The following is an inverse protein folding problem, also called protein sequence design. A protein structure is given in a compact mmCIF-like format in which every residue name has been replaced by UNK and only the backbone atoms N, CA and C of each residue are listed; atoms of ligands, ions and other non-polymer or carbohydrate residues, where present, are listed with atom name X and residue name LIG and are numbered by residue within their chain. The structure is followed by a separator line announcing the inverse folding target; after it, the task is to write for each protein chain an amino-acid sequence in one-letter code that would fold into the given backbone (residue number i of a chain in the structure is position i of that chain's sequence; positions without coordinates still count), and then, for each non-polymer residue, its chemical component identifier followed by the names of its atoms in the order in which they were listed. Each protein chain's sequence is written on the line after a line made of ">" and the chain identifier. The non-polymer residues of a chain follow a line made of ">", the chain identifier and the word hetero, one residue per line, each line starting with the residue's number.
data_IF_284461043957
#
_entry.id   IF_284461043957
#
_cell.length_a   1.000
_cell.length_b   1.000
_cell.length_c   1.000
_cell.angle_alpha   90.00
_cell.angle_beta   90.00
_cell.angle_gamma   90.00
#
_symmetry.space_group_name_H-M   'P 1'
#
loop_
_entity.id
_entity.type
_entity.pdbx_description
1 polymer ?
#
# COMPACT_ATOMS: atom_id res chain seq x y z
N UNK A 1 48.90 23.97 26.55
CA UNK A 1 46.98 24.19 26.59
C UNK A 1 46.81 23.50 24.73
N UNK A 2 46.09 22.64 25.16
CA UNK A 2 46.03 21.76 24.00
C UNK A 2 44.36 22.11 24.00
N UNK A 3 43.97 22.64 22.92
CA UNK A 3 42.47 22.63 22.65
C UNK A 3 42.26 21.87 21.55
N UNK A 4 41.22 20.75 23.04
CA UNK A 4 40.37 19.95 22.45
C UNK A 4 39.52 20.61 21.46
N UNK A 5 39.57 20.15 19.88
CA UNK A 5 38.47 20.10 19.32
C UNK A 5 37.31 19.33 19.73
N UNK A 6 35.86 19.68 19.34
CA UNK A 6 34.25 18.94 19.95
C UNK A 6 34.69 18.37 18.99
N UNK A 7 34.51 16.50 19.20
CA UNK A 7 34.45 15.96 18.47
C UNK A 7 32.42 16.14 17.68
N UNK A 8 32.16 16.41 16.36
CA UNK A 8 30.93 16.39 16.03
C UNK A 8 30.86 15.09 16.00
N UNK A 9 29.06 14.57 16.88
CA UNK A 9 28.69 13.62 17.05
C UNK A 9 28.39 13.78 15.76
N UNK A 10 29.02 12.62 14.80
CA UNK A 10 27.82 11.89 13.55
C UNK A 10 26.53 11.49 14.15
N UNK A 11 25.54 12.12 13.68
CA UNK A 11 24.56 11.71 13.98
C UNK A 11 24.06 10.45 13.23
N UNK A 12 24.27 9.54 14.14
CA UNK A 12 24.12 8.08 13.28
C UNK A 12 22.77 7.84 12.68
N UNK A 13 22.69 8.01 11.31
CA UNK A 13 21.04 7.90 10.83
C UNK A 13 20.36 6.33 11.37
N UNK A 14 19.24 6.51 11.30
CA UNK A 14 18.13 5.56 11.71
C UNK A 14 18.40 4.26 10.57
N UNK A 15 18.30 2.80 11.02
CA UNK A 15 18.80 1.98 10.11
C UNK A 15 18.32 0.51 10.87
N UNK A 16 17.21 0.39 9.78
CA UNK A 16 16.27 -1.23 10.41
C UNK A 16 16.74 -1.82 11.21
N UNK A 17 16.71 -2.57 12.27
CA UNK A 17 17.48 -3.69 13.04
C UNK A 17 17.77 -4.86 13.02
N UNK A 18 16.74 -5.91 12.05
CA UNK A 18 16.65 -6.40 11.55
C UNK A 18 16.00 -6.69 10.29
N UNK A 19 16.43 -7.63 9.16
CA UNK A 19 15.53 -7.87 7.61
C UNK A 19 14.22 -8.03 8.22
N UNK A 20 13.89 -8.80 9.54
CA UNK A 20 12.50 -9.42 9.56
C UNK A 20 11.85 -7.69 9.58
N UNK A 21 12.59 -6.73 10.35
CA UNK A 21 11.61 -5.63 10.41
C UNK A 21 11.48 -4.65 9.05
N UNK A 22 12.89 -4.63 8.76
CA UNK A 22 12.23 -4.31 7.12
C UNK A 22 11.40 -5.08 6.16
N UNK A 23 11.27 -6.08 6.09
CA UNK A 23 10.57 -6.89 5.29
C UNK A 23 8.76 -6.48 5.61
N UNK A 24 8.55 -6.66 7.03
CA UNK A 24 7.18 -6.04 7.58
C UNK A 24 6.63 -4.79 7.02
N UNK A 25 7.83 -3.71 7.36
CA UNK A 25 7.61 -2.84 6.96
C UNK A 25 7.35 -2.25 5.36
N UNK A 26 8.06 -3.16 4.33
CA UNK A 26 7.66 -3.18 3.36
C UNK A 26 6.74 -3.80 2.59
N UNK A 27 6.43 -4.82 2.96
CA UNK A 27 5.15 -5.87 2.75
C UNK A 27 3.54 -5.18 3.52
N UNK A 28 4.30 -4.38 4.76
CA UNK A 28 3.07 -3.30 5.47
C UNK A 28 2.48 -2.19 4.52
N UNK A 29 3.59 -1.56 4.08
CA UNK A 29 3.79 -0.31 3.13
C UNK A 29 2.89 -0.52 1.92
N UNK A 30 3.00 -1.80 1.33
CA UNK A 30 2.17 -2.66 0.05
C UNK A 30 0.84 -2.99 0.36
N UNK A 31 0.90 -4.00 1.52
CA UNK A 31 -0.60 -4.36 1.79
C UNK A 31 -1.29 -3.09 2.23
N UNK A 32 -2.47 -3.10 1.31
CA UNK A 32 -3.47 -1.96 1.60
C UNK A 32 -5.24 -2.76 1.45
N UNK A 33 -6.25 -2.03 1.57
CA UNK A 33 -6.99 -1.88 0.95
C UNK A 33 -7.13 -2.23 -0.72
N UNK A 34 -6.44 -1.53 -1.27
CA UNK A 34 -6.45 -2.10 -2.71
C UNK A 34 -6.31 -3.43 -2.99
N UNK A 35 -5.63 -4.37 -2.33
CA UNK A 35 -5.38 -5.44 -2.56
C UNK A 35 -6.47 -6.83 -1.85
N UNK A 36 -7.24 -6.04 -0.74
CA UNK A 36 -8.07 -6.95 -0.26
C UNK A 36 -9.45 -6.84 -0.53
N UNK A 37 -9.75 -5.85 -1.76
CA UNK A 37 -10.91 -5.20 -1.82
C UNK A 37 -11.19 -5.41 -3.49
N UNK A 38 -10.05 -4.35 -3.84
CA UNK A 38 -9.93 -3.64 -5.24
C UNK A 38 -9.43 -4.74 -6.24
N UNK A 39 -8.15 -6.08 -5.89
CA UNK A 39 -7.96 -6.91 -6.42
C UNK A 39 -9.10 -7.90 -6.98
N UNK A 40 -10.12 -8.75 -6.29
CA UNK A 40 -10.90 -9.37 -6.28
C UNK A 40 -11.78 -8.85 -7.82
N UNK A 41 -12.18 -7.69 -7.30
CA UNK A 41 -13.32 -6.79 -8.10
C UNK A 41 -12.42 -6.57 -9.64
N UNK A 42 -11.03 -6.08 -9.59
CA UNK A 42 -10.49 -6.03 -11.08
C UNK A 42 -9.96 -7.25 -11.71
N UNK A 43 -10.13 -8.31 -11.64
CA UNK A 43 -9.89 -9.70 -11.62
C UNK A 43 -11.01 -9.82 -12.16
N UNK A 44 -12.37 -9.89 -11.71
CA UNK A 44 -13.67 -10.13 -11.80
C UNK A 44 -13.88 -9.70 -12.91
N UNK A 45 -13.77 -7.95 -13.60
CA UNK A 45 -14.00 -7.47 -13.73
C UNK A 45 -13.13 -7.76 -15.76
N UNK A 46 -12.28 -8.07 -15.48
CA UNK A 46 -11.17 -8.37 -16.46
C UNK A 46 -10.73 -10.04 -16.87
N UNK A 47 -12.06 -10.63 -16.52
CA UNK A 47 -12.32 -12.09 -17.05
C UNK A 47 -11.91 -13.40 -16.08
N UNK A 48 -11.76 -12.81 -14.85
CA UNK A 48 -11.73 -14.14 -13.84
C UNK A 48 -10.19 -14.55 -13.58
N UNK A 49 -9.80 -15.59 -13.34
CA UNK A 49 -9.58 -16.57 -13.78
C UNK A 49 -8.17 -16.44 -14.81
N UNK A 50 -8.69 -15.74 -15.80
CA UNK A 50 -7.76 -15.76 -16.91
C UNK A 50 -7.07 -14.20 -17.10
N UNK A 51 -7.29 -13.77 -16.17
CA UNK A 51 -6.32 -11.88 -15.61
C UNK A 51 -5.27 -12.54 -14.95
N UNK A 52 -5.18 -13.52 -13.82
CA UNK A 52 -4.07 -13.69 -13.19
C UNK A 52 -3.30 -14.34 -14.66
N UNK A 53 -3.21 -14.47 -15.70
CA UNK A 53 -2.18 -14.29 -16.64
C UNK A 53 -1.07 -13.14 -17.45
N UNK A 54 -2.01 -12.07 -17.42
CA UNK A 54 -1.25 -11.00 -17.68
C UNK A 54 -1.23 -9.85 -16.33
N UNK A 55 -1.54 -10.50 -15.49
CA UNK A 55 -1.00 -10.02 -13.72
C UNK A 55 0.45 -10.62 -13.74
N UNK A 56 0.30 -12.06 -13.75
CA UNK A 56 1.35 -12.57 -13.80
C UNK A 56 2.91 -11.94 -14.52
N UNK A 57 2.38 -11.59 -16.05
CA UNK A 57 3.50 -11.09 -16.77
C UNK A 57 4.11 -9.85 -16.26
N UNK A 58 2.99 -8.77 -15.52
CA UNK A 58 3.12 -7.41 -15.46
C UNK A 58 3.85 -8.20 -14.07
N UNK A 59 3.77 -8.63 -13.68
CA UNK A 59 4.31 -8.76 -12.12
C UNK A 59 6.36 -9.41 -12.34
N UNK A 60 6.35 -9.80 -12.92
CA UNK A 60 7.31 -10.66 -13.99
C UNK A 60 8.44 -9.89 -14.65
N UNK A 61 7.67 -8.45 -15.52
CA UNK A 61 8.51 -7.97 -16.25
C UNK A 61 8.18 -6.15 -15.69
N UNK A 62 7.45 -5.87 -14.91
CA UNK A 62 7.45 -4.82 -14.64
C UNK A 62 7.53 -4.69 -13.08
N UNK A 63 6.86 -5.34 -12.24
CA UNK A 63 6.51 -5.31 -10.80
C UNK A 63 8.07 -5.69 -10.38
N UNK A 64 8.67 -6.80 -10.70
CA UNK A 64 9.95 -7.22 -9.82
C UNK A 64 10.92 -6.23 -10.12
N UNK A 65 11.08 -6.15 -11.58
CA UNK A 65 12.00 -5.12 -11.88
C UNK A 65 12.62 -3.68 -11.58
N UNK A 66 11.33 -3.05 -11.58
CA UNK A 66 10.66 -1.39 -10.53
C UNK A 66 11.30 -1.66 -9.57
N UNK A 67 10.65 -2.99 -8.58
CA UNK A 67 11.25 -2.69 -7.00
C UNK A 67 12.34 -3.35 -6.83
N UNK A 68 12.88 -3.21 -7.60
CA UNK A 68 14.75 -4.09 -7.19
C UNK A 68 15.25 -2.38 -7.44
N UNK A 69 14.71 -2.29 -8.56
CA UNK A 69 15.26 -0.67 -8.76
C UNK A 69 15.17 0.19 -8.09
N UNK A 70 14.01 0.35 -7.41
CA UNK A 70 13.95 1.07 -6.10
C UNK A 70 14.79 1.26 -5.27
N UNK A 71 14.88 -0.31 -4.46
CA UNK A 71 14.94 -0.30 -3.49
C UNK A 71 16.92 -0.18 -4.48
N UNK A 72 17.34 -0.74 -5.25
CA UNK A 72 18.76 -0.09 -5.53
C UNK A 72 19.33 0.69 -5.35
N UNK A 73 18.57 2.03 -5.62
CA UNK A 73 18.40 3.64 -5.83
C UNK A 73 18.54 3.82 -4.01
N UNK A 74 17.68 3.64 -3.68
CA UNK A 74 17.10 3.48 -1.75
C UNK A 74 18.15 3.21 -1.40
N UNK A 75 19.07 2.27 -1.63
CA UNK A 75 19.66 1.35 -0.80
C UNK A 75 21.68 2.32 -1.15
N UNK A 76 21.96 2.46 -2.32
CA UNK A 76 22.90 3.10 -2.44
C UNK A 76 22.96 4.65 -2.46
N UNK A 77 22.18 5.43 -2.61
CA UNK A 77 22.20 7.05 -2.84
C UNK A 77 21.94 7.03 -1.18
N UNK A 78 21.31 6.58 -0.24
CA UNK A 78 20.97 6.61 1.07
C UNK A 78 20.32 8.07 1.32
N UNK A 79 18.69 8.30 0.99
CA UNK A 79 18.43 9.75 0.93
C UNK A 79 16.33 9.14 0.36
N UNK A 80 16.05 10.18 0.64
CA UNK A 80 14.60 10.98 0.54
C UNK A 80 14.93 10.17 -1.93
N UNK A 81 13.64 10.23 -2.08
CA UNK A 81 13.12 10.22 -3.79
C UNK A 81 14.20 11.01 -4.57
N UNK A 82 13.92 12.57 -3.90
CA UNK A 82 14.31 13.81 -4.42
C UNK A 82 16.06 13.37 -4.33
N UNK A 83 16.53 13.49 -3.85
CA UNK A 83 18.22 13.41 -3.16
C UNK A 83 18.50 12.43 -3.69
N UNK A 84 17.70 11.33 -3.71
CA UNK A 84 18.65 9.83 -4.94
C UNK A 84 19.04 10.38 -5.93
N UNK A 85 17.56 10.80 -6.96
CA UNK A 85 17.61 10.83 -7.66
C UNK A 85 18.74 12.27 -8.06
N UNK A 86 18.79 12.89 -7.27
CA UNK A 86 19.98 14.26 -7.54
C UNK A 86 20.98 13.69 -7.27
N UNK A 87 21.51 12.84 -6.99
CA UNK A 87 22.70 12.02 -6.09
C UNK A 87 23.29 11.40 -7.81
N UNK A 88 22.40 10.81 -8.40
CA UNK A 88 22.13 10.11 -9.85
C UNK A 88 22.82 11.01 -11.17
N UNK A 89 21.68 12.05 -11.01
CA UNK A 89 22.64 13.63 -11.96
C UNK A 89 21.12 14.61 -11.33
N UNK A 90 22.19 15.90 -11.28
CA UNK A 90 20.97 17.29 -10.83
C UNK A 90 20.07 17.55 -11.45
N UNK A 91 20.03 16.56 -13.19
CA UNK A 91 18.91 16.96 -14.27
C UNK A 91 17.67 16.01 -13.59
N UNK A 92 17.72 14.98 -12.86
CA UNK A 92 16.91 13.72 -12.68
C UNK A 92 15.99 13.78 -10.80
N UNK A 93 16.14 15.13 -10.71
CA UNK A 93 15.79 16.23 -8.89
C UNK A 93 14.62 15.87 -9.29
N UNK A 94 13.56 16.18 -10.23
CA UNK A 94 12.29 17.18 -10.56
C UNK A 94 11.51 15.39 -10.84
N UNK A 95 12.26 14.34 -11.14
CA UNK A 95 11.46 13.05 -11.21
C UNK A 95 11.18 12.43 -9.43
N UNK A 96 12.20 12.35 -8.71
CA UNK A 96 11.94 12.39 -7.08
C UNK A 96 11.17 13.49 -6.51
N UNK A 97 11.10 14.91 -6.93
CA UNK A 97 9.81 15.65 -6.37
C UNK A 97 8.65 15.22 -6.90
N UNK A 98 8.32 14.67 -8.17
CA UNK A 98 7.07 14.52 -8.94
C UNK A 98 6.69 13.34 -7.75
N UNK A 99 7.45 11.96 -7.42
CA UNK A 99 7.07 11.32 -6.38
C UNK A 99 6.86 11.41 -5.21
N UNK A 100 7.32 12.58 -4.50
CA UNK A 100 6.54 13.27 -3.36
C UNK A 100 5.65 13.60 -3.65
N UNK A 101 5.25 14.64 -4.37
CA UNK A 101 3.78 15.22 -5.38
C UNK A 101 2.73 13.96 -5.45
N UNK A 102 3.27 12.95 -5.59
CA UNK A 102 2.07 11.97 -6.09
C UNK A 102 1.74 11.57 -4.97
N UNK A 103 2.49 11.19 -3.75
CA UNK A 103 2.57 10.76 -2.60
C UNK A 103 1.69 11.67 -1.66
N UNK A 104 2.06 13.17 -2.13
CA UNK A 104 1.11 14.04 -0.94
C UNK A 104 -0.44 14.06 -1.78
N UNK A 105 -0.65 13.61 -2.79
CA UNK A 105 -1.76 13.83 -2.86
C UNK A 105 -3.08 12.14 -2.55
N UNK A 106 -1.98 10.89 -2.26
CA UNK A 106 -2.64 9.76 -2.73
C UNK A 106 -2.57 9.84 -0.63
N UNK A 107 -1.67 11.22 0.52
CA UNK A 107 -1.76 10.90 1.88
C UNK A 107 -3.21 11.37 2.06
N UNK A 108 -3.51 12.75 1.61
CA UNK A 108 -5.18 13.63 1.50
C UNK A 108 -6.43 12.19 0.97
N UNK A 109 -6.64 12.27 0.33
CA UNK A 109 -7.30 11.34 0.47
C UNK A 109 -7.44 9.58 0.96
N UNK A 110 -6.52 9.12 0.88
CA UNK A 110 -6.23 7.80 1.51
C UNK A 110 -6.13 7.84 3.05
N UNK A 111 -6.56 9.37 3.86
CA UNK A 111 -6.62 9.65 5.24
C UNK A 111 -8.07 9.42 5.33
N UNK A 112 -8.95 10.17 4.59
CA UNK A 112 -10.09 9.75 4.57
C UNK A 112 -11.12 8.53 3.96
N UNK A 113 -10.14 7.43 3.43
CA UNK A 113 -10.85 6.25 3.15
C UNK A 113 -10.44 5.88 4.40
N UNK A 114 -9.64 5.65 5.38
CA UNK A 114 -9.09 4.91 6.40
C UNK A 114 -9.80 5.74 7.52
N UNK A 115 -10.36 6.97 7.49
CA UNK A 115 -11.27 7.13 8.53
C UNK A 115 -12.77 6.25 7.88
N UNK A 116 -13.20 6.39 6.51
CA UNK A 116 -14.09 5.40 6.84
C UNK A 116 -14.54 4.37 6.79
N UNK A 117 -13.11 3.49 6.85
CA UNK A 117 -13.04 1.76 6.99
C UNK A 117 -12.95 2.11 8.71
N UNK A 118 -12.63 2.60 9.42
CA UNK A 118 -12.84 2.66 10.44
C UNK A 118 -14.40 3.23 11.28
N UNK A 119 -15.17 4.17 10.91
CA UNK A 119 -16.47 4.36 11.10
C UNK A 119 -17.08 3.13 10.75
N UNK A 120 -17.04 2.57 9.75
CA UNK A 120 -17.73 0.95 9.02
C UNK A 120 -17.52 0.48 9.68
N UNK A 121 -16.28 -0.07 10.09
CA UNK A 121 -15.66 -1.34 11.51
C UNK A 121 -16.53 -1.16 12.99
N UNK A 122 -16.63 0.25 13.12
CA UNK A 122 -17.59 0.10 14.30
C UNK A 122 -19.24 0.16 13.91
N UNK A 123 -20.06 0.59 12.84
CA UNK A 123 -20.95 0.09 12.57
C UNK A 123 -21.88 -0.92 12.07
N UNK A 124 -20.09 -1.44 11.83
CA UNK A 124 -20.69 -3.27 10.99
C UNK A 124 -21.56 -4.16 12.52
N UNK A 125 -20.71 -3.93 13.79
CA UNK A 125 -21.75 -4.34 15.08
C UNK A 125 -22.63 -4.33 15.17
N UNK A 126 -23.91 -3.05 14.33
CA UNK A 126 -25.54 -3.60 14.55
C UNK A 126 -25.48 -3.26 12.90
N UNK A 127 -24.72 -3.27 11.97
CA UNK A 127 -25.22 -3.56 10.64
C UNK A 127 -26.20 -1.87 10.34
N UNK A 128 -25.69 -1.24 10.56
CA UNK A 128 -26.60 0.29 10.18
C UNK A 128 -26.54 0.28 8.74
N UNK A 129 -26.17 0.22 7.94
CA UNK A 129 -26.42 0.18 6.34
C UNK A 129 -28.02 -0.09 5.75
N UNK A 130 -28.55 -1.16 6.95
CA UNK A 130 -30.14 -1.92 6.71
C UNK A 130 -29.72 -2.55 5.76
N UNK A 131 -30.65 -2.63 4.40
CA UNK A 131 -30.72 -3.49 3.24
C UNK A 131 -30.24 -2.94 2.46
N UNK A 132 -30.14 -1.61 2.30
CA UNK A 132 -28.92 -0.87 1.09
C UNK A 132 -27.84 -0.34 1.31
N UNK A 133 -26.64 -1.18 1.55
CA UNK A 133 -25.59 -0.49 1.69
C UNK A 133 -25.07 0.69 0.82
N UNK A 134 -25.74 0.74 -0.39
CA UNK A 134 -25.20 1.61 -1.51
C UNK A 134 -25.59 3.06 -0.85
N UNK A 135 -26.70 2.97 -0.84
CA UNK A 135 -27.52 3.84 -0.77
C UNK A 135 -27.19 4.92 0.98
N UNK A 136 -27.39 3.53 1.76
CA UNK A 136 -26.60 4.35 3.17
C UNK A 136 -25.55 5.12 2.88
N UNK A 137 -24.19 3.96 2.46
CA UNK A 137 -23.36 4.58 2.07
C UNK A 137 -22.90 5.95 1.50
N UNK A 138 -23.83 6.73 0.26
CA UNK A 138 -23.41 7.48 -0.65
C UNK A 138 -24.66 8.76 0.08
N UNK A 139 -25.35 8.60 0.70
CA UNK A 139 -26.74 9.04 1.49
C UNK A 139 -26.52 9.41 2.84
N UNK A 140 -26.67 8.68 3.53
CA UNK A 140 -26.24 9.10 5.01
C UNK A 140 -25.20 9.01 5.68
N UNK A 141 -23.98 7.79 5.16
CA UNK A 141 -22.69 8.59 5.54
C UNK A 141 -22.11 9.26 5.20
N UNK A 142 -21.63 9.37 3.76
CA UNK A 142 -20.79 10.02 2.82
C UNK A 142 -21.76 11.92 2.77
N UNK A 143 -23.21 11.85 2.89
CA UNK A 143 -23.80 12.85 2.16
C UNK A 143 -23.32 13.41 0.92
N UNK A 144 -23.18 12.47 0.07
CA UNK A 144 -23.38 12.86 -1.17
C UNK A 144 -23.81 13.47 -1.96
N UNK A 145 -23.86 14.84 -2.42
CA UNK A 145 -25.02 15.43 -3.17
C UNK A 145 -25.42 14.77 -4.39
N UNK A 146 -26.06 14.63 -5.16
CA UNK A 146 -26.49 13.75 -6.57
C UNK A 146 -25.74 14.71 -7.53
N UNK A 147 -25.78 16.09 -7.88
CA UNK A 147 -25.01 16.73 -8.53
C UNK A 147 -24.00 17.00 -7.98
N UNK A 148 -22.65 16.29 -8.82
CA UNK A 148 -21.04 17.19 -8.48
C UNK A 148 -20.96 18.34 -8.28
N UNK A 149 -21.94 18.95 -7.61
CA UNK A 149 -21.80 20.00 -7.24
C UNK A 149 -20.96 20.39 -5.78
N UNK A 150 -20.03 21.34 -5.51
CA UNK A 150 -18.84 21.51 -4.50
C UNK A 150 -19.46 22.33 -3.69
N UNK A 151 -20.60 21.12 -2.61
CA UNK A 151 -21.03 22.04 -1.33
C UNK A 151 -20.06 22.93 -0.37
N UNK A 152 -18.96 22.49 -0.09
CA UNK A 152 -18.41 22.80 0.70
C UNK A 152 -18.59 22.50 2.56
N UNK A 153 -19.60 21.27 2.03
CA UNK A 153 -20.21 20.49 3.45
C UNK A 153 -19.14 19.11 3.69
N UNK A 154 -19.15 19.89 5.28
CA UNK A 154 -18.19 18.39 6.06
C UNK A 154 -19.21 17.70 7.16
N UNK A 155 -18.70 16.22 7.01
CA UNK A 155 -19.20 15.58 7.93
C UNK A 155 -18.53 14.95 9.18
N UNK A 156 -18.98 16.02 10.15
CA UNK A 156 -17.99 15.54 11.38
C UNK A 156 -17.51 14.67 11.86
N UNK A 157 -18.02 13.35 11.72
CA UNK A 157 -17.55 12.16 11.97
C UNK A 157 -16.40 11.56 11.68
N UNK A 158 -16.80 11.65 9.82
CA UNK A 158 -15.61 11.59 9.15
C UNK A 158 -14.31 12.44 9.55
N UNK A 159 -14.81 13.65 9.69
CA UNK A 159 -13.48 14.49 9.75
C UNK A 159 -13.08 14.60 11.49
N UNK A 160 -13.73 14.14 12.54
CA UNK A 160 -13.32 13.57 13.66
C UNK A 160 -12.12 12.64 13.58
N UNK A 161 -12.45 11.47 13.11
CA UNK A 161 -11.63 10.13 12.61
C UNK A 161 -10.80 10.56 11.51
N UNK A 162 -10.70 11.06 10.70
CA UNK A 162 -9.91 11.84 9.83
C UNK A 162 -8.47 12.16 10.60
N UNK A 163 -9.09 13.31 11.53
CA UNK A 163 -8.10 14.08 12.57
C UNK A 163 -7.28 13.25 13.16
N UNK A 164 -7.98 11.84 13.79
CA UNK A 164 -6.75 11.02 15.04
C UNK A 164 -6.31 9.87 13.95
N UNK A 165 -6.60 9.57 12.89
CA UNK A 165 -5.38 9.05 11.55
C UNK A 165 -4.25 9.73 11.59
N UNK A 166 -4.68 11.06 11.22
CA UNK A 166 -3.31 11.93 11.07
C UNK A 166 -2.43 12.36 12.20
N UNK A 167 -3.32 12.50 13.53
CA UNK A 167 -2.86 12.05 14.60
C UNK A 167 -1.83 10.84 14.91
N UNK A 168 -2.40 9.76 14.96
CA UNK A 168 -1.64 8.52 14.54
C UNK A 168 -0.70 8.23 13.51
N UNK A 169 -0.18 9.30 12.69
CA UNK A 169 0.69 9.40 11.46
C UNK A 169 1.60 10.13 11.72
N UNK A 170 1.25 10.83 11.93
CA UNK A 170 2.43 11.99 12.63
C UNK A 170 3.34 11.67 14.21
N UNK A 171 2.45 11.23 15.18
CA UNK A 171 2.88 10.48 16.31
C UNK A 171 4.01 9.70 15.99
N UNK A 172 3.68 8.23 14.69
CA UNK A 172 4.43 6.76 14.49
C UNK A 172 5.31 7.63 13.61
N UNK A 173 5.55 8.94 13.08
CA UNK A 173 6.65 9.31 11.74
C UNK A 173 7.45 10.36 12.85
N UNK A 174 7.08 10.61 14.38
CA UNK A 174 7.93 11.46 14.88
C UNK A 174 8.95 10.73 15.30
N UNK A 175 9.03 9.31 16.10
CA UNK A 175 9.84 8.00 16.56
C UNK A 175 10.78 7.63 15.53
N UNK A 176 11.83 6.57 16.43
CA UNK A 176 12.57 6.15 14.82
C UNK A 176 11.83 5.49 14.07
N UNK A 177 12.72 5.13 13.16
CA UNK A 177 12.20 3.71 11.77
C UNK A 177 11.62 2.59 12.80
N UNK A 178 12.21 2.35 13.53
CA UNK A 178 12.01 0.91 14.08
C UNK A 178 10.92 0.98 14.97
N UNK A 179 10.93 1.97 16.40
CA UNK A 179 9.88 2.15 17.24
C UNK A 179 8.57 2.57 16.29
N UNK A 180 8.82 3.10 15.44
CA UNK A 180 7.39 4.10 14.71
C UNK A 180 6.55 2.68 13.65
N UNK A 181 6.95 2.71 12.12
CA UNK A 181 6.93 1.91 11.86
C UNK A 181 7.08 0.30 11.98
N UNK A 182 8.62 0.20 11.94
CA UNK A 182 9.00 -1.31 12.08
C UNK A 182 7.99 -1.99 13.60
N UNK A 183 7.71 -1.30 14.11
CA UNK A 183 7.19 -1.83 15.33
C UNK A 183 5.53 -2.10 15.36
N UNK A 184 4.97 -0.96 14.33
CA UNK A 184 3.23 -1.10 14.21
C UNK A 184 3.31 -1.77 12.74
N UNK A 185 4.23 -2.14 11.83
CA UNK A 185 4.33 -2.88 11.08
C UNK A 185 3.73 -4.06 11.09
N UNK A 186 5.32 -4.67 12.58
CA UNK A 186 5.40 -6.01 13.02
C UNK A 186 4.92 -6.61 13.74
N UNK A 187 3.64 -5.93 13.97
CA UNK A 187 2.11 -6.21 14.67
C UNK A 187 1.25 -6.13 14.05
N UNK A 188 0.58 -5.02 13.20
CA UNK A 188 -0.74 -5.12 12.84
C UNK A 188 -0.30 -5.93 11.60
N UNK A 189 0.47 -6.16 10.82
CA UNK A 189 0.73 -7.57 9.31
C UNK A 189 0.11 -8.60 9.89
N UNK A 190 0.75 -9.62 10.71
CA UNK A 190 1.01 -10.76 11.32
C UNK A 190 -1.14 -10.57 12.01
N UNK A 191 -1.32 -9.61 12.42
CA UNK A 191 -2.95 -9.68 13.22
C UNK A 191 -3.47 -9.64 11.80
N UNK A 192 -3.11 -9.13 10.73
CA UNK A 192 -4.22 -8.87 9.35
C UNK A 192 -4.33 -10.05 8.41
N UNK A 193 -2.94 -10.59 8.70
CA UNK A 193 -3.17 -11.84 8.13
C UNK A 193 -3.85 -13.21 9.11
N UNK A 194 -3.82 -13.07 9.99
CA UNK A 194 -4.73 -14.21 10.95
C UNK A 194 -6.23 -13.43 10.20
N UNK A 195 -6.43 -12.27 10.79
CA UNK A 195 -8.07 -12.13 10.64
C UNK A 195 -8.31 -12.38 9.18
N UNK A 196 -7.69 -12.54 8.14
CA UNK A 196 -7.84 -12.25 6.83
C UNK A 196 -8.20 -13.97 6.25
N UNK A 197 -7.23 -15.20 7.19
CA UNK A 197 -7.09 -16.55 7.25
C UNK A 197 -8.79 -16.96 7.95
N UNK A 198 -9.17 -16.06 8.86
CA UNK A 198 -10.27 -16.61 9.41
C UNK A 198 -10.92 -15.85 8.34
N UNK A 199 -11.20 -14.88 7.26
CA UNK A 199 -12.42 -14.46 6.47
C UNK A 199 -12.11 -15.25 5.79
N UNK A 200 -11.02 -15.84 4.99
CA UNK A 200 -11.58 -16.85 3.87
C UNK A 200 -12.31 -17.96 4.45
N UNK A 201 -11.42 -18.57 5.68
CA UNK A 201 -11.74 -19.72 5.90
C UNK A 201 -13.69 -19.63 6.15
N UNK A 202 -13.78 -18.56 6.88
CA UNK A 202 -15.52 -17.99 6.67
C UNK A 202 -16.50 -18.46 5.49
N UNK A 203 -15.49 -17.50 4.78
CA UNK A 203 -16.05 -17.67 2.92
C UNK A 203 -16.28 -18.56 2.26
N UNK A 204 -15.63 -19.93 2.90
CA UNK A 204 -16.19 -21.50 2.59
C UNK A 204 -17.56 -21.88 2.71
N UNK A 205 -17.44 -21.93 3.68
CA UNK A 205 -19.07 -22.33 5.14
C UNK A 205 -20.51 -21.09 4.67
N UNK A 206 -20.26 -20.02 3.52
CA UNK A 206 -21.06 -19.17 3.30
C UNK A 206 -21.92 -20.52 1.91
N UNK A 207 -23.10 -19.67 2.23
CA UNK A 207 -24.27 -19.91 1.20
C UNK A 207 -23.77 -19.74 -0.04
N UNK A 208 -23.53 -20.22 -1.40
CA UNK A 208 -23.03 -19.72 -2.66
C UNK A 208 -21.96 -19.72 -2.70
N UNK A 209 -20.94 -20.28 -2.15
CA UNK A 209 -19.21 -20.18 -1.86
C UNK A 209 -18.73 -20.78 -3.07
N UNK A 210 -19.50 -22.03 -3.62
CA UNK A 210 -18.96 -22.98 -4.42
C UNK A 210 -18.99 -21.89 -5.84
N UNK A 211 -20.22 -21.24 -6.00
CA UNK A 211 -20.40 -20.32 -7.27
C UNK A 211 -19.70 -19.20 -7.21
N UNK A 212 -19.50 -18.40 -5.91
CA UNK A 212 -18.62 -17.39 -6.06
C UNK A 212 -17.24 -17.45 -6.65
N UNK A 213 -16.27 -18.60 -6.21
CA UNK A 213 -15.74 -19.23 -6.64
C UNK A 213 -15.17 -19.62 -8.27
N UNK A 214 -16.31 -20.24 -8.87
CA UNK A 214 -16.47 -20.30 -10.09
C UNK A 214 -16.76 -19.21 -11.03
N UNK A 215 -17.32 -18.31 -10.36
CA UNK A 215 -17.38 -17.06 -10.90
C UNK A 215 -16.16 -16.43 -10.65
N UNK A 216 -15.30 -16.10 -10.14
CA UNK A 216 -13.84 -15.76 -9.92
C UNK A 216 -12.60 -16.88 -10.73
N UNK A 217 -12.73 -17.75 -10.22
CA UNK A 217 -11.89 -18.49 -11.50
C UNK A 217 -12.21 -18.95 -12.54
N UNK A 218 -13.46 -18.91 -12.70
CA UNK A 218 -13.60 -19.27 -14.34
C UNK A 218 -12.98 -18.37 -15.64
N UNK A 219 -12.35 -19.12 -16.32
CA UNK A 219 -11.27 -17.88 -17.02
C UNK A 219 -12.36 -17.60 -18.62
N UNK A 220 -12.31 -16.11 -18.51
CA UNK A 220 -12.78 -15.89 -20.02
C UNK A 220 -11.41 -15.69 -21.03
N UNK A 221 -10.96 -16.35 -21.54
CA UNK A 221 -9.86 -16.29 -22.67
C UNK A 221 -9.73 -15.21 -23.48
N UNK A 222 -11.13 -14.99 -23.82
CA UNK A 222 -11.70 -13.92 -24.96
C UNK A 222 -10.71 -12.47 -24.41
N UNK A 223 -10.90 -12.15 -23.11
CA UNK A 223 -10.01 -10.86 -22.73
C UNK A 223 -9.26 -10.64 -22.92
N UNK A 224 -7.94 -11.91 -23.04
CA UNK A 224 -6.06 -11.83 -22.97
C UNK A 224 -5.97 -10.58 -24.98
N UNK A 225 -6.95 -10.56 -25.30
CA UNK A 225 -6.64 -10.23 -26.62
C UNK A 225 -7.20 -8.61 -26.43
N UNK A 226 -7.73 -8.10 -25.36
CA UNK A 226 -8.19 -7.01 -25.09
C UNK A 226 -7.17 -5.97 -24.42
N UNK A 227 -5.96 -4.95 -24.94
CA UNK A 227 -5.46 -3.78 -24.21
C UNK A 227 -5.40 -3.64 -23.04
N UNK A 228 -6.91 -3.23 -22.47
CA UNK A 228 -7.65 -2.66 -21.54
C UNK A 228 -7.08 -3.82 -20.18
N UNK A 229 -7.75 -4.77 -20.54
CA UNK A 229 -7.34 -6.06 -19.51
C UNK A 229 -5.77 -6.29 -18.89
N UNK A 230 -4.81 -5.71 -19.93
CA UNK A 230 -3.28 -5.16 -19.87
C UNK A 230 -2.90 -4.44 -18.90
N UNK A 231 -3.33 -3.32 -19.67
CA UNK A 231 -3.48 -1.90 -18.42
C UNK A 231 -3.89 -2.20 -17.14
N UNK A 232 -4.65 -2.80 -17.11
CA UNK A 232 -5.19 -3.24 -15.58
C UNK A 232 -4.41 -3.56 -14.87
N UNK A 233 -3.95 -5.07 -15.14
CA UNK A 233 -2.86 -5.95 -14.67
C UNK A 233 -1.78 -4.80 -13.99
N UNK A 234 -1.40 -4.01 -15.44
CA UNK A 234 0.26 -3.23 -14.74
C UNK A 234 -0.40 -2.16 -13.69
N UNK A 235 -1.51 -1.53 -14.11
CA UNK A 235 -2.12 -0.81 -12.99
C UNK A 235 -2.12 -1.07 -11.41
N UNK A 236 -2.71 -2.56 -11.73
CA UNK A 236 -2.77 -3.24 -10.05
C UNK A 236 -1.41 -3.41 -9.87
N UNK A 237 -0.29 -4.00 -10.46
CA UNK A 237 1.05 -4.57 -10.00
C UNK A 237 1.68 -3.16 -8.94
N UNK A 238 1.41 -1.94 -10.07
CA UNK A 238 2.32 -0.85 -9.59
C UNK A 238 1.30 -0.03 -8.46
N UNK A 239 0.22 -0.60 -8.37
CA UNK A 239 -0.58 -0.13 -7.08
C UNK A 239 -0.11 -1.05 -5.53
N UNK A 240 -0.26 -1.87 -5.78
CA UNK A 240 0.15 -3.31 -4.93
C UNK A 240 1.27 -3.29 -4.54
N UNK A 241 2.42 -3.13 -5.31
CA UNK A 241 4.03 -3.06 -4.94
C UNK A 241 4.26 -1.95 -4.09
N UNK A 242 3.48 -0.37 -4.24
CA UNK A 242 3.59 0.43 -4.36
C UNK A 242 5.34 1.23 -4.89
N UNK A 243 5.69 0.65 -6.08
CA UNK A 243 6.87 1.17 -6.69
C UNK A 243 6.61 2.18 -7.61
N UNK A 244 7.27 2.71 -7.93
CA UNK A 244 7.36 4.22 -8.63
C UNK A 244 7.12 5.11 -7.80
N UNK A 245 6.84 5.38 -6.14
CA UNK A 245 6.34 6.36 -5.60
C UNK A 245 7.01 6.71 -4.62
N UNK A 246 8.18 5.88 -4.91
CA UNK A 246 9.39 6.43 -4.34
C UNK A 246 9.12 5.81 -2.23
N UNK A 247 8.47 5.02 -1.95
CA UNK A 247 8.16 4.60 -0.50
C UNK A 247 9.22 3.73 -0.57
N UNK A 248 9.47 2.54 -1.95
CA UNK A 248 10.79 1.41 -1.31
C UNK A 248 11.95 2.20 -0.99
N UNK A 249 12.44 3.16 -2.08
CA UNK A 249 13.30 4.18 -2.14
C UNK A 249 14.00 4.34 -0.59
N UNK A 250 12.98 4.94 -0.06
CA UNK A 250 13.01 5.39 1.25
C UNK A 250 13.57 4.66 1.91
N UNK A 251 12.66 3.66 2.01
CA UNK A 251 12.83 2.69 3.25
C UNK A 251 14.12 1.57 3.18
N UNK A 252 14.41 1.41 1.67
CA UNK A 252 15.96 0.80 1.13
C UNK A 252 17.00 2.05 1.71
N UNK A 253 16.60 3.25 1.98
CA UNK A 253 17.39 4.06 2.47
C UNK A 253 17.78 3.62 3.82
N UNK A 254 17.23 2.72 4.36
CA UNK A 254 17.34 2.65 6.08
C UNK A 254 17.85 1.13 6.34
N UNK A 255 18.66 0.24 5.19
CA UNK A 255 18.74 -0.92 4.88
C UNK A 255 20.92 -0.83 5.30
N UNK A 256 21.09 -1.67 5.93
CA UNK A 256 22.16 -1.84 6.39
C UNK A 256 23.25 -1.97 5.02
N UNK A 257 24.57 -1.96 5.01
CA UNK A 257 25.19 -1.84 3.68
C UNK A 257 25.15 -3.06 3.03
N UNK A 258 25.58 -3.98 3.62
CA UNK A 258 25.87 -5.72 3.12
C UNK A 258 24.33 -6.41 2.99
N UNK A 259 23.07 -5.62 2.76
CA UNK A 259 22.06 -6.17 2.96
C UNK A 259 21.58 -6.90 1.83
N UNK A 260 20.97 -8.05 1.06
CA UNK A 260 20.94 -8.99 0.05
C UNK A 260 19.79 -8.50 -0.37
N UNK A 261 19.74 -7.28 -1.72
CA UNK A 261 18.36 -6.81 -2.10
C UNK A 261 17.62 -7.37 -2.91
N UNK A 262 18.21 -8.82 -3.96
CA UNK A 262 17.86 -8.90 -4.83
C UNK A 262 16.73 -10.36 -3.56
N UNK A 263 17.24 -11.27 -2.99
CA UNK A 263 16.65 -12.18 -2.45
C UNK A 263 15.59 -11.35 -1.36
N UNK A 264 16.02 -9.82 -0.68
CA UNK A 264 14.72 -9.07 -0.01
C UNK A 264 13.41 -8.47 -1.22
N UNK A 265 13.98 -7.87 -2.21
CA UNK A 265 12.96 -7.90 -2.92
C UNK A 265 11.79 -8.80 -3.72
N UNK A 266 12.60 -10.25 -4.06
CA UNK A 266 11.63 -10.99 -4.26
C UNK A 266 10.65 -11.94 -3.15
N UNK A 267 10.92 -11.84 -1.80
CA UNK A 267 10.28 -12.13 -0.51
C UNK A 267 9.37 -11.22 -0.24
N UNK A 268 9.33 -9.58 -0.83
CA UNK A 268 8.20 -8.52 -0.89
C UNK A 268 7.07 -9.06 -2.30
N UNK A 269 8.23 -9.10 -2.91
CA UNK A 269 7.15 -8.95 -4.13
C UNK A 269 5.87 -10.50 -4.52
N UNK A 270 6.82 -10.95 -3.72
CA UNK A 270 5.79 -12.90 -3.61
C UNK A 270 4.82 -12.56 -2.28
N UNK A 271 5.35 -12.51 -1.65
CA UNK A 271 4.62 -12.06 -0.43
C UNK A 271 3.03 -11.41 -0.47
N UNK A 272 3.44 -10.77 -1.34
CA UNK A 272 2.43 -9.59 -1.79
C UNK A 272 1.36 -10.06 -2.84
N UNK A 273 1.68 -10.80 -3.96
CA UNK A 273 1.60 -11.53 -4.62
C UNK A 273 0.34 -12.92 -4.14
N UNK A 274 1.09 -13.39 -3.21
CA UNK A 274 0.45 -14.22 -1.90
C UNK A 274 -1.15 -14.05 -1.25
N UNK A 275 -0.98 -12.33 -1.47
CA UNK A 275 -2.51 -12.15 -0.35
C UNK A 275 -3.36 -11.73 -1.96
N UNK A 276 -2.96 -12.03 -2.78
CA UNK A 276 -4.15 -12.26 -4.45
C UNK A 276 -4.62 -13.19 -4.26
N UNK A 277 -4.02 -13.77 -4.63
CA UNK A 277 -4.21 -15.39 -4.69
C UNK A 277 -4.76 -16.34 -3.41
#
# INVERSE_FOLDING_TARGET
>A
MTTSTPHKTRSTRDIFNTRFVFLMAAIGSAVGLGNIWRFPYVAYENGGGAFLIPYMVALLTAGIPILWFDLAIGHRFRGSAPLAFRRISSRWEGIGWFKVGVNFFIAIYYAAIIAWAALYTIKSVTQAWGDDPAEYFMGDFLQAEPEATYSGHIVPSILGVMILVWIVCIATLATSINEGIGKLTSIFLPVLAVMFIILVIRAFFLDGAAEGLNAFFTPDWSVLSNPSVWIAAYGQIFFSLSIGFGIMITYASYLKPRTNLTNTGLVTAFALSLIHI
#
